data_IF_951915185486
#
_entry.id   IF_951915185486
#
_cell.length_a   1.000
_cell.length_b   1.000
_cell.length_c   1.000
_cell.angle_alpha   90.00
_cell.angle_beta   90.00
_cell.angle_gamma   90.00
#
_symmetry.space_group_name_H-M   'P 1'
#
loop_
_entity.id
_entity.type
_entity.pdbx_description
1 polymer ?
#
# COMPACT_ATOMS: atom_id res chain seq x y z
N UNK A 1 -5.21 3.06 2.37
CA UNK A 1 -3.94 3.10 2.90
C UNK A 1 -3.79 3.23 1.22
N UNK A 2 -3.12 4.59 0.88
CA UNK A 2 -2.54 5.04 -0.65
C UNK A 2 -1.35 4.94 -0.77
N UNK A 3 -1.22 4.18 -2.07
CA UNK A 3 0.02 3.77 -2.81
C UNK A 3 1.05 3.33 -1.57
N UNK A 4 1.01 1.86 -0.94
CA UNK A 4 2.12 1.70 -0.35
C UNK A 4 3.16 0.94 -0.39
N UNK A 5 4.74 1.30 -0.52
CA UNK A 5 5.22 0.83 -1.05
C UNK A 5 5.40 -0.52 0.12
N UNK A 6 5.60 -2.07 -0.86
CA UNK A 6 5.54 -2.77 -0.09
C UNK A 6 6.91 -3.94 0.21
N UNK A 7 8.03 -3.04 -0.75
CA UNK A 7 9.57 -3.68 -1.01
C UNK A 7 10.55 -1.89 -0.78
N UNK A 8 10.69 -1.23 0.26
CA UNK A 8 10.96 -0.44 0.66
C UNK A 8 12.92 -1.04 0.70
N UNK A 9 13.03 -1.88 1.02
CA UNK A 9 14.71 -2.57 0.73
C UNK A 9 14.90 -2.37 -0.97
N UNK A 10 14.04 -2.92 -1.55
CA UNK A 10 14.43 -3.17 -3.43
C UNK A 10 14.63 -1.89 -3.58
N UNK A 11 13.79 -0.49 -3.35
CA UNK A 11 13.42 0.25 -4.67
C UNK A 11 14.10 1.80 -3.57
N UNK A 12 14.25 1.87 -2.36
CA UNK A 12 14.72 3.01 -1.78
C UNK A 12 16.39 2.80 -1.21
N UNK A 13 16.57 1.82 -1.82
CA UNK A 13 18.48 1.74 -2.11
C UNK A 13 19.21 3.20 -2.72
N UNK A 14 19.92 4.02 -1.69
CA UNK A 14 20.85 4.92 -2.22
C UNK A 14 19.59 6.32 -2.24
N UNK A 15 18.58 6.34 -1.89
CA UNK A 15 17.52 6.89 -1.27
C UNK A 15 17.08 7.54 0.18
N UNK A 16 17.96 6.91 0.76
CA UNK A 16 17.83 6.81 2.62
C UNK A 16 19.72 6.83 2.76
N UNK A 17 19.39 7.18 4.01
CA UNK A 17 20.74 7.28 5.37
C UNK A 17 20.86 5.91 5.68
N UNK A 18 20.21 5.16 6.12
CA UNK A 18 19.92 4.33 6.88
C UNK A 18 19.12 2.48 6.11
N UNK A 19 19.24 2.17 4.72
CA UNK A 19 18.89 1.16 4.05
C UNK A 19 18.49 -0.13 5.20
N UNK A 20 19.93 -0.31 5.65
CA UNK A 20 19.84 -1.23 6.71
C UNK A 20 18.51 -1.46 7.66
N UNK A 21 18.03 -0.65 8.29
CA UNK A 21 17.41 -0.35 9.48
C UNK A 21 15.84 -0.77 8.84
N UNK A 22 15.69 -1.44 7.64
CA UNK A 22 14.82 -1.92 7.35
C UNK A 22 14.32 -3.33 7.69
N UNK A 23 15.54 -3.71 7.64
CA UNK A 23 16.44 -5.27 8.03
C UNK A 23 15.50 -5.29 9.59
N UNK A 24 16.07 -4.53 10.32
CA UNK A 24 15.91 -4.53 11.75
C UNK A 24 13.94 -4.33 12.01
N UNK A 25 13.79 -3.53 11.64
CA UNK A 25 12.08 -3.00 11.85
C UNK A 25 11.51 -4.37 11.28
N UNK A 26 11.77 -5.21 10.04
CA UNK A 26 10.83 -6.49 9.57
C UNK A 26 10.99 -7.66 11.30
N UNK A 27 11.93 -7.72 11.71
CA UNK A 27 12.42 -8.53 13.21
C UNK A 27 11.04 -8.16 14.35
N UNK A 28 11.07 -6.37 13.78
CA UNK A 28 10.37 -5.90 15.54
C UNK A 28 8.58 -6.40 15.05
N UNK A 29 8.14 -6.63 14.17
CA UNK A 29 6.68 -6.33 13.28
C UNK A 29 5.82 -8.21 13.94
N UNK A 30 5.28 -7.27 13.91
CA UNK A 30 3.81 -8.45 14.55
C UNK A 30 4.06 -9.30 13.91
N UNK A 31 3.62 -10.24 13.76
CA UNK A 31 3.94 -11.86 13.22
C UNK A 31 2.04 -11.79 12.19
N UNK A 32 2.22 -12.46 10.76
CA UNK A 32 1.06 -11.94 10.72
C UNK A 32 0.13 -11.47 10.46
N UNK A 33 0.64 -9.58 10.61
CA UNK A 33 -0.40 -8.94 10.43
C UNK A 33 -1.30 -8.98 9.41
N UNK A 34 -1.28 -8.97 8.69
CA UNK A 34 -2.24 -8.51 7.29
C UNK A 34 -3.28 -9.61 7.37
N UNK A 35 -3.23 -10.89 7.93
CA UNK A 35 -4.04 -12.01 8.27
C UNK A 35 -4.65 -11.27 9.04
N UNK A 36 -4.52 -10.92 10.19
CA UNK A 36 -4.73 -10.13 11.67
C UNK A 36 -5.85 -9.37 11.46
N UNK A 37 -5.50 -8.64 10.44
CA UNK A 37 -6.29 -7.39 9.78
C UNK A 37 -6.90 -7.64 8.50
N UNK A 38 -7.43 -8.36 8.41
CA UNK A 38 -7.66 -9.21 7.09
C UNK A 38 -9.50 -8.56 6.90
N UNK A 39 -9.72 -8.20 5.77
CA UNK A 39 -11.09 -7.17 5.51
C UNK A 39 -10.75 -5.71 6.03
N UNK A 40 -9.75 -5.32 7.15
CA UNK A 40 -9.87 -4.31 7.87
C UNK A 40 -9.34 -2.93 7.32
N UNK A 41 -8.84 -2.97 5.85
CA UNK A 41 -7.80 -2.05 5.27
C UNK A 41 -8.79 -2.11 3.90
N UNK A 42 -8.43 -0.80 3.38
CA UNK A 42 -9.22 -0.54 2.31
C UNK A 42 -7.51 -0.07 1.23
N UNK A 43 -7.16 -0.48 0.46
CA UNK A 43 -5.86 -0.41 -0.40
C UNK A 43 -6.57 0.39 -1.36
N UNK A 44 -5.58 2.00 -1.75
CA UNK A 44 -6.08 2.23 -3.51
C UNK A 44 -4.36 2.61 -3.86
N UNK A 45 -4.22 2.10 -5.13
CA UNK A 45 -3.44 2.23 -5.95
C UNK A 45 -3.67 2.88 -7.38
N UNK A 46 -2.76 4.02 -7.64
CA UNK A 46 -3.33 4.35 -8.79
C UNK A 46 -3.64 3.71 -10.03
N UNK A 47 -4.00 3.79 -11.19
CA UNK A 47 -4.07 3.01 -12.75
C UNK A 47 -2.44 2.88 -13.12
N UNK A 48 -2.36 1.75 -13.44
CA UNK A 48 -1.10 0.99 -13.81
C UNK A 48 0.17 2.21 -14.58
N UNK A 49 0.59 2.60 -14.00
CA UNK A 49 2.12 3.18 -14.63
C UNK A 49 2.61 3.07 -14.80
N UNK A 50 3.39 3.14 -15.97
CA UNK A 50 5.10 2.72 -16.90
C UNK A 50 5.92 2.36 -15.74
N UNK A 51 5.96 3.10 -14.53
CA UNK A 51 7.24 3.14 -13.05
C UNK A 51 6.69 1.70 -12.63
N UNK A 52 5.78 0.97 -12.84
CA UNK A 52 5.94 -0.20 -11.94
C UNK A 52 6.28 -1.79 -12.83
N UNK A 53 7.90 -1.03 -12.81
CA UNK A 53 9.08 -2.38 -13.76
C UNK A 53 9.34 -3.04 -12.34
N UNK A 54 9.20 -2.82 -11.04
CA UNK A 54 9.22 -4.11 -10.19
C UNK A 54 7.72 -4.40 -9.45
N UNK A 55 7.26 -5.30 -10.36
CA UNK A 55 6.79 -6.88 -9.32
C UNK A 55 6.08 -6.40 -8.34
N UNK A 56 4.96 -7.17 -8.38
CA UNK A 56 3.65 -7.69 -7.49
C UNK A 56 3.32 -7.33 -6.08
N UNK A 57 2.65 -5.99 -6.09
CA UNK A 57 2.16 -5.15 -5.13
C UNK A 57 0.88 -5.30 -4.56
N UNK A 58 -0.14 -5.12 -5.59
CA UNK A 58 -1.59 -5.44 -5.65
C UNK A 58 -1.98 -6.99 -5.10
N UNK A 59 -0.76 -7.83 -5.59
CA UNK A 59 -1.18 -9.49 -5.88
C UNK A 59 -0.70 -10.20 -4.40
N UNK A 60 -0.15 -9.60 -3.74
CA UNK A 60 0.10 -9.31 -2.54
C UNK A 60 -0.79 -9.37 -1.07
N UNK A 61 -1.41 -8.05 -1.83
CA UNK A 61 -2.80 -7.55 -0.64
C UNK A 61 -4.18 -7.96 -1.31
N UNK A 62 -4.48 -8.13 -2.64
CA UNK A 62 -5.71 -8.54 -2.69
C UNK A 62 -6.12 -9.62 -1.90
N UNK A 63 -5.24 -10.43 -1.40
CA UNK A 63 -5.91 -12.21 -0.32
C UNK A 63 -6.03 -11.70 0.81
N UNK A 64 -5.94 -10.18 1.39
CA UNK A 64 -6.40 -9.64 2.60
C UNK A 64 -7.41 -8.23 2.81
N UNK A 65 -7.23 -7.62 1.84
CA UNK A 65 -7.89 -6.71 1.80
C UNK A 65 -8.12 -5.87 0.57
N UNK A 66 -9.23 -5.01 0.35
CA UNK A 66 -10.41 -4.80 -0.47
C UNK A 66 -9.03 -3.89 -1.37
N UNK A 67 -9.11 -4.25 -2.97
CA UNK A 67 -8.21 -2.86 -3.52
C UNK A 67 -8.83 -1.92 -4.62
N UNK A 68 -8.89 -0.99 -4.47
CA UNK A 68 -9.73 0.03 -5.15
C UNK A 68 -7.77 0.85 -6.52
N UNK A 69 -8.45 0.86 -7.86
CA UNK A 69 -8.02 1.59 -8.46
C UNK A 69 -8.18 3.01 -9.20
N UNK A 70 -7.25 4.22 -8.68
CA UNK A 70 -8.00 5.28 -9.19
C UNK A 70 -6.63 5.71 -10.44
N UNK A 71 -7.84 5.52 -11.88
CA UNK A 71 -7.78 6.12 -13.16
C UNK A 71 -6.96 7.25 -13.17
N UNK A 72 -7.13 8.60 -12.34
CA UNK A 72 -6.58 9.49 -12.86
C UNK A 72 -5.29 10.02 -11.79
N UNK A 73 -5.10 9.54 -10.46
CA UNK A 73 -4.41 9.73 -9.83
C UNK A 73 -2.70 9.40 -10.29
N UNK A 74 -1.40 9.91 -10.10
CA UNK A 74 -0.13 9.20 -10.16
C UNK A 74 0.39 8.55 -8.95
N UNK A 75 1.69 7.90 -9.07
CA UNK A 75 2.47 7.28 -7.94
C UNK A 75 1.93 8.29 -6.35
N UNK A 76 2.10 9.53 -6.76
CA UNK A 76 1.42 10.39 -5.62
C UNK A 76 0.12 10.83 -5.51
N UNK A 77 -0.37 10.36 -4.86
CA UNK A 77 -1.65 10.80 -4.80
C UNK A 77 -2.00 12.41 -4.55
N UNK A 78 -2.08 13.40 -5.51
CA UNK A 78 -2.65 15.03 -5.70
C UNK A 78 -3.61 15.05 -5.06
N UNK A 79 -4.85 14.65 -4.87
CA UNK A 79 -6.09 14.43 -4.66
C UNK A 79 -7.04 12.89 -4.37
N UNK A 80 -7.11 13.11 -2.72
CA UNK A 80 -7.56 11.94 -2.46
C UNK A 80 -9.53 12.04 -2.35
N UNK A 81 -9.71 13.06 -2.46
CA UNK A 81 -10.96 13.26 -2.20
C UNK A 81 -12.49 12.61 -2.72
N UNK A 82 -11.91 11.87 -4.56
CA UNK A 82 -12.63 11.49 -4.91
C UNK A 82 -13.07 9.65 -4.28
N UNK A 83 -12.24 9.35 -3.50
CA UNK A 83 -11.64 8.29 -2.03
C UNK A 83 -12.52 8.58 -0.66
N UNK A 84 -13.30 9.90 -0.83
CA UNK A 84 -13.77 10.00 0.48
C UNK A 84 -15.28 9.09 0.88
N UNK A 85 -16.33 9.51 0.13
CA UNK A 85 -17.30 8.56 0.03
C UNK A 85 -16.50 7.30 0.33
N UNK A 86 -16.15 6.72 -0.55
CA UNK A 86 -15.82 5.30 -0.26
C UNK A 86 -14.97 4.68 1.32
N UNK A 87 -14.31 5.75 1.62
CA UNK A 87 -13.23 5.41 2.63
C UNK A 87 -14.70 5.87 4.05
N UNK A 88 -15.44 6.80 3.68
CA UNK A 88 -16.88 6.80 4.59
C UNK A 88 -17.73 5.27 4.76
N UNK A 89 -17.89 5.06 3.80
CA UNK A 89 -18.58 3.40 4.00
C UNK A 89 -18.00 2.73 4.24
N UNK A 90 -16.36 2.85 4.57
CA UNK A 90 -15.68 1.37 4.48
C UNK A 90 -15.84 1.57 6.39
N UNK A 91 -15.43 2.80 6.69
CA UNK A 91 -15.40 3.06 7.73
C UNK A 91 -16.95 2.84 8.87
N UNK A 92 -17.97 2.47 8.38
CA UNK A 92 -19.26 2.65 8.84
C UNK A 92 -20.16 0.98 8.74
N UNK A 93 -19.44 0.09 8.25
CA UNK A 93 -19.17 -1.34 7.84
C UNK A 93 -18.59 -1.52 8.86
N UNK A 94 -17.74 -2.06 9.12
CA UNK A 94 -17.12 -2.35 10.31
C UNK A 94 -17.32 -1.76 11.74
#
# INVERSE_FOLDING_TARGET
MFNPNLFPHENMEGKIDRPEEYADIATKCVTNFREKNRDRCLVCFPARTRRWTASVPPISLHHYYEIIWDEEQTHKFKNISPHLQRLKAFKTLG
#
